data_IF_629939916420
#
_entry.id   IF_629939916420
#
_cell.length_a   1.000
_cell.length_b   1.000
_cell.length_c   1.000
_cell.angle_alpha   90.00
_cell.angle_beta   90.00
_cell.angle_gamma   90.00
#
_symmetry.space_group_name_H-M   'P 1'
#
loop_
_entity.id
_entity.type
_entity.pdbx_description
1 polymer ?
#
# COMPACT_ATOMS: atom_id res chain seq x y z
N UNK A 1 2.34 -14.06 -10.79
CA UNK A 1 1.51 -12.69 -10.37
C UNK A 1 0.81 -12.24 -11.70
N UNK A 2 1.48 -12.02 -12.34
CA UNK A 2 0.99 -11.93 -13.95
C UNK A 2 -0.34 -12.31 -14.41
N UNK A 3 -0.08 -13.62 -14.38
CA UNK A 3 -1.22 -14.70 -14.54
C UNK A 3 -2.74 -14.33 -14.12
N UNK A 4 -2.90 -13.68 -13.03
CA UNK A 4 -4.07 -13.19 -12.29
C UNK A 4 -4.11 -11.67 -12.85
N UNK A 5 -3.76 -10.76 -13.13
CA UNK A 5 -4.09 -9.94 -13.88
C UNK A 5 -4.12 -10.08 -15.23
N UNK A 6 -3.96 -10.69 -15.98
CA UNK A 6 -4.04 -10.83 -17.69
C UNK A 6 -5.15 -11.72 -17.49
N UNK A 7 -5.84 -12.37 -16.57
CA UNK A 7 -6.68 -13.31 -16.54
C UNK A 7 -7.94 -12.30 -16.11
N UNK A 8 -7.59 -11.59 -15.51
CA UNK A 8 -8.80 -10.50 -15.38
C UNK A 8 -8.79 -8.74 -15.90
N UNK A 9 -7.91 -8.74 -16.83
CA UNK A 9 -7.72 -7.52 -17.52
C UNK A 9 -7.42 -6.58 -17.02
N UNK A 10 -6.67 -6.79 -16.02
CA UNK A 10 -5.68 -5.67 -15.02
C UNK A 10 -4.46 -5.60 -15.53
N UNK A 11 -3.89 -5.82 -16.53
CA UNK A 11 -2.77 -5.82 -16.54
C UNK A 11 -2.21 -4.41 -17.21
N UNK A 12 -3.25 -4.02 -17.87
CA UNK A 12 -2.70 -2.49 -18.49
C UNK A 12 -2.89 -1.59 -17.63
N UNK A 13 -3.33 -1.58 -16.21
CA UNK A 13 -3.42 -0.53 -15.51
C UNK A 13 -2.73 -0.85 -13.94
N UNK A 14 -1.68 -2.13 -14.30
CA UNK A 14 -1.30 -2.41 -12.92
C UNK A 14 0.54 -2.73 -13.33
N UNK A 15 1.25 -1.28 -13.05
CA UNK A 15 2.27 -1.49 -13.38
C UNK A 15 2.96 -0.76 -12.00
N UNK A 16 4.51 -0.70 -11.50
CA UNK A 16 5.21 -2.07 -11.33
C UNK A 16 4.61 -2.92 -10.63
N UNK A 17 5.36 -4.34 -10.97
CA UNK A 17 4.23 -5.28 -9.73
C UNK A 17 5.97 -5.31 -8.97
N UNK A 18 5.69 -4.85 -8.09
CA UNK A 18 6.81 -5.22 -6.92
C UNK A 18 6.02 -6.65 -5.73
N UNK A 19 6.83 -7.62 -5.95
CA UNK A 19 6.60 -9.08 -5.23
C UNK A 19 7.58 -9.32 -4.22
N UNK A 20 7.19 -10.22 -3.58
CA UNK A 20 8.30 -10.59 -2.22
C UNK A 20 9.96 -10.86 -2.83
N UNK A 21 10.74 -9.86 -2.38
CA UNK A 21 12.43 -10.65 -2.39
C UNK A 21 12.21 -11.96 -2.16
N UNK A 22 12.95 -13.27 -3.60
CA UNK A 22 12.71 -14.38 -3.04
C UNK A 22 14.25 -14.51 -1.92
N UNK A 23 13.87 -15.27 -0.66
CA UNK A 23 15.18 -15.59 -0.06
C UNK A 23 15.95 -14.25 0.61
N UNK A 24 14.73 -13.33 0.67
CA UNK A 24 15.16 -11.98 1.49
C UNK A 24 13.99 -10.86 1.74
N UNK A 25 13.87 -11.50 3.50
CA UNK A 25 12.48 -11.49 3.80
C UNK A 25 12.39 -9.98 4.49
N UNK A 26 13.90 -9.64 5.08
CA UNK A 26 14.19 -8.49 5.54
C UNK A 26 13.88 -7.25 4.60
N UNK A 27 13.74 -7.31 3.51
CA UNK A 27 13.35 -6.34 2.40
C UNK A 27 11.71 -6.09 2.09
N UNK A 28 10.90 -7.25 2.93
CA UNK A 28 9.73 -7.06 2.50
C UNK A 28 8.95 -6.25 3.57
N UNK A 29 7.38 -5.41 3.36
CA UNK A 29 7.29 -4.56 4.53
C UNK A 29 7.16 -5.17 5.82
N UNK A 30 7.94 -4.56 6.61
CA UNK A 30 7.66 -2.53 7.04
C UNK A 30 9.18 -2.25 6.29
N UNK A 31 10.16 -3.10 5.81
CA UNK A 31 10.96 -2.24 5.23
C UNK A 31 10.33 -1.33 3.64
N UNK A 32 10.95 -0.35 3.54
CA UNK A 32 10.50 0.73 2.34
C UNK A 32 10.88 0.49 1.15
N UNK A 33 11.64 -0.78 1.45
CA UNK A 33 12.82 -1.21 -0.39
C UNK A 33 11.45 -0.89 -1.47
N UNK A 34 10.37 -1.75 -0.44
CA UNK A 34 8.97 -2.41 -2.17
C UNK A 34 8.88 -1.11 -2.90
N UNK A 35 8.03 -0.18 -1.95
CA UNK A 35 7.54 1.13 -2.17
C UNK A 35 8.28 1.66 -2.69
N UNK A 36 9.71 1.75 -2.74
CA UNK A 36 10.75 2.70 -3.23
C UNK A 36 11.05 2.25 -4.51
N UNK A 37 11.44 1.28 -4.51
CA UNK A 37 11.34 0.28 -6.13
C UNK A 37 9.98 0.84 -7.06
N UNK A 38 8.72 0.70 -6.57
CA UNK A 38 7.72 0.89 -7.10
C UNK A 38 7.66 2.40 -7.66
N UNK A 39 7.76 3.24 -7.15
CA UNK A 39 7.78 4.89 -7.18
C UNK A 39 8.99 5.20 -8.09
N UNK A 40 10.21 4.55 -7.97
CA UNK A 40 11.17 4.64 -8.89
C UNK A 40 11.08 4.13 -9.96
N UNK A 41 10.64 2.95 -10.29
CA UNK A 41 10.27 2.37 -11.37
C UNK A 41 9.37 3.20 -12.16
N UNK A 42 8.16 3.46 -11.58
CA UNK A 42 7.07 4.60 -12.45
C UNK A 42 7.62 6.00 -12.95
N UNK A 43 8.92 6.40 -12.60
CA UNK A 43 9.59 7.69 -12.64
C UNK A 43 8.55 8.72 -11.38
N UNK A 44 7.55 8.58 -10.09
CA UNK A 44 7.25 9.56 -9.93
C UNK A 44 7.87 9.64 -8.80
N UNK A 45 8.12 11.31 -8.24
CA UNK A 45 7.47 11.44 -6.67
C UNK A 45 7.26 10.78 -5.86
N UNK A 46 7.55 10.30 -4.81
CA UNK A 46 7.12 9.99 -3.67
C UNK A 46 5.66 10.60 -3.00
N UNK A 47 6.09 12.18 -2.49
CA UNK A 47 5.19 13.04 -2.54
C UNK A 47 3.60 13.16 -3.21
N UNK A 48 4.13 12.47 -4.60
CA UNK A 48 2.32 12.12 -5.63
C UNK A 48 2.18 10.68 -5.60
N UNK A 49 2.58 9.94 -4.67
CA UNK A 49 2.32 8.31 -4.25
C UNK A 49 1.42 8.25 -2.82
N UNK A 50 0.80 6.85 -3.12
CA UNK A 50 -0.25 6.65 -1.95
C UNK A 50 -0.12 5.30 -1.83
N UNK A 51 0.07 4.60 -0.61
CA UNK A 51 0.08 3.30 -0.60
C UNK A 51 -1.73 3.18 0.00
N UNK A 52 -2.09 1.67 -0.73
CA UNK A 52 -3.34 1.58 0.09
C UNK A 52 -2.88 0.04 0.67
N UNK A 53 -3.23 -0.23 1.77
CA UNK A 53 -2.90 -1.45 2.45
C UNK A 53 -4.03 -1.53 3.18
N UNK A 54 -3.63 -3.13 3.81
CA UNK A 54 -5.12 -3.75 4.77
C UNK A 54 -4.25 -4.27 5.93
N UNK A 55 -2.78 -3.87 6.36
CA UNK A 55 -2.04 -4.27 7.26
C UNK A 55 -1.07 -3.38 8.07
N UNK A 56 -0.99 -3.37 9.30
CA UNK A 56 0.44 -2.79 9.94
C UNK A 56 1.62 -2.50 9.43
N UNK A 57 2.27 -3.55 9.02
CA UNK A 57 3.27 -3.45 8.04
C UNK A 57 2.96 -2.69 6.37
N UNK A 58 1.96 -2.51 5.95
CA UNK A 58 2.03 -1.51 4.86
C UNK A 58 2.00 0.07 5.29
N UNK A 59 1.16 0.62 6.59
CA UNK A 59 1.19 1.78 7.35
C UNK A 59 2.70 1.86 7.36
N UNK A 60 3.70 0.91 8.62
CA UNK A 60 5.02 1.20 8.81
C UNK A 60 5.73 1.52 7.73
N UNK A 61 5.77 0.82 6.17
CA UNK A 61 6.62 0.19 5.54
C UNK A 61 6.23 2.06 4.90
N UNK A 62 4.75 2.30 4.22
CA UNK A 62 4.78 3.60 3.85
C UNK A 62 5.24 4.95 4.74
N UNK A 63 5.32 4.83 5.68
CA UNK A 63 5.81 6.33 6.84
C UNK A 63 7.00 5.93 6.63
N UNK A 64 8.00 4.97 6.78
CA UNK A 64 9.42 5.13 6.71
C UNK A 64 9.73 4.87 5.01
N UNK A 65 8.74 5.10 4.20
CA UNK A 65 8.66 5.49 2.97
C UNK A 65 8.28 6.70 2.60
N UNK A 66 8.18 7.91 3.82
CA UNK A 66 7.66 8.88 3.82
C UNK A 66 6.76 9.17 2.31
N UNK A 67 5.58 7.75 2.28
CA UNK A 67 4.76 8.12 1.20
C UNK A 67 3.24 7.76 2.01
N UNK A 68 2.09 9.13 2.11
CA UNK A 68 0.88 8.67 2.20
C UNK A 68 0.80 7.75 2.49
N UNK A 69 -0.35 7.39 3.47
CA UNK A 69 -1.08 5.71 3.56
C UNK A 69 -2.59 5.64 4.00
N UNK A 70 -3.27 4.80 3.22
CA UNK A 70 -4.61 4.60 3.23
C UNK A 70 -5.02 3.19 3.77
N UNK A 71 -4.68 2.96 5.07
CA UNK A 71 -5.23 1.93 5.83
C UNK A 71 -6.68 1.19 5.60
N UNK A 72 -7.18 0.09 4.24
CA UNK A 72 -8.03 -0.65 4.67
C UNK A 72 -8.35 -1.56 5.47
N UNK A 73 -9.19 -0.58 6.53
CA UNK A 73 -9.72 -1.75 7.94
C UNK A 73 -10.71 -2.65 7.58
N UNK A 74 -10.38 -4.09 6.76
CA UNK A 74 -11.03 -5.03 6.71
C UNK A 74 -11.64 -5.57 7.73
N UNK A 75 -11.41 -5.43 8.74
CA UNK A 75 -12.00 -5.97 10.09
C UNK A 75 -12.09 -4.38 11.06
N UNK A 76 -13.34 -4.87 11.81
CA UNK A 76 -13.62 -3.22 12.57
C UNK A 76 -12.34 -2.73 13.56
N UNK A 77 -11.74 -3.69 14.35
CA UNK A 77 -10.87 -3.99 15.17
C UNK A 77 -9.59 -3.33 14.71
N UNK A 78 -9.08 -3.10 13.14
CA UNK A 78 -8.19 -2.40 12.85
C UNK A 78 -8.10 -1.43 12.34
N UNK A 79 -9.42 -0.29 12.77
CA UNK A 79 -9.44 0.67 12.64
C UNK A 79 -8.49 1.75 13.79
N UNK A 80 -8.77 1.21 15.15
CA UNK A 80 -7.90 2.04 16.21
C UNK A 80 -6.58 1.77 15.64
N UNK A 81 -6.19 0.21 15.59
CA UNK A 81 -4.88 0.11 15.00
C UNK A 81 -3.97 0.68 13.83
N UNK A 82 -4.56 1.36 13.22
CA UNK A 82 -4.06 2.44 12.04
C UNK A 82 -3.97 3.11 12.33
N UNK A 83 -5.04 4.23 12.68
CA UNK A 83 -4.92 5.31 13.30
C UNK A 83 -3.47 5.47 14.37
N UNK A 84 -3.38 4.36 15.30
CA UNK A 84 -2.21 4.55 16.36
C UNK A 84 -1.06 4.28 15.27
N UNK A 85 -1.01 3.59 14.50
CA UNK A 85 0.14 3.34 13.67
C UNK A 85 0.98 4.75 12.27
N UNK A 86 -0.61 5.45 12.56
CA UNK A 86 -0.37 6.36 11.63
C UNK A 86 -0.61 6.89 10.26
N UNK A 87 -1.41 6.19 10.22
CA UNK A 87 -2.59 6.22 8.91
C UNK A 87 -3.04 7.44 8.53
N UNK A 88 -2.69 8.26 7.65
CA UNK A 88 -3.31 9.03 6.97
C UNK A 88 -5.04 9.29 6.34
N UNK A 89 -5.25 8.48 6.15
CA UNK A 89 -6.70 7.89 6.22
C UNK A 89 -6.87 6.25 6.31
N UNK A 90 -7.95 5.89 6.86
CA UNK A 90 -8.95 4.60 7.16
C UNK A 90 -10.54 4.40 6.72
N UNK A 91 -10.33 3.17 6.52
CA UNK A 91 -11.77 3.08 5.62
C UNK A 91 -12.31 1.73 6.40
N UNK A 92 -13.52 1.36 6.50
CA UNK A 92 -14.05 0.33 6.86
C UNK A 92 -14.62 -0.66 5.30
N UNK A 93 -14.76 -1.67 5.38
CA UNK A 93 -15.12 -2.69 4.15
C UNK A 93 -16.78 -2.21 4.34
N UNK A 94 -17.12 -1.19 3.36
CA UNK A 94 -18.54 -1.08 3.24
C UNK A 94 -18.76 0.14 3.09
N UNK A 95 -17.65 0.99 3.66
CA UNK A 95 -18.68 2.77 3.52
C UNK A 95 -18.08 3.57 2.61
N UNK A 96 -18.69 3.99 1.72
CA UNK A 96 -18.59 5.20 0.78
C UNK A 96 -17.15 5.89 0.74
N UNK A 97 -15.90 6.08 1.09
CA UNK A 97 -14.86 6.95 0.79
C UNK A 97 -15.15 8.36 0.31
N UNK A 98 -15.30 9.32 1.86
CA UNK A 98 -16.36 10.63 1.66
C UNK A 98 -14.86 11.60 1.60
N UNK A 99 -14.13 11.93 1.04
CA UNK A 99 -13.39 13.08 0.52
C UNK A 99 -13.36 14.32 1.71
N UNK A 100 -13.14 15.31 2.00
CA UNK A 100 -13.21 16.24 3.10
C UNK A 100 -13.50 17.32 1.98
N UNK A 101 -14.60 18.23 2.09
CA UNK A 101 -14.51 19.60 1.31
C UNK A 101 -13.62 20.53 2.56
#
# INVERSE_FOLDING_TARGET
>A
MTSYLAARRLAGHVHPIVGRAYAEPARMKPNPDPILCAASTLGVDRAQCVLIGDSLADIDGARAAGVPVIGYANRPWKIDRFAEAGADVWSRPWVKLRMRS
#
